data_IF_702460624072
#
_entry.id   IF_702460624072
#
_cell.length_a   1.000
_cell.length_b   1.000
_cell.length_c   1.000
_cell.angle_alpha   90.00
_cell.angle_beta   90.00
_cell.angle_gamma   90.00
#
_symmetry.space_group_name_H-M   'P 1'
#
loop_
_entity.id
_entity.type
_entity.pdbx_description
1 polymer ?
#
# COMPACT_ATOMS: atom_id res chain seq x y z
N UNK A 1 18.72 17.71 -7.83
CA UNK A 1 17.48 17.80 -9.11
C UNK A 1 16.00 18.16 -8.03
N UNK A 2 15.59 19.23 -8.15
CA UNK A 2 14.20 19.76 -7.80
C UNK A 2 13.41 18.32 -8.60
N UNK A 3 12.71 17.71 -8.09
CA UNK A 3 11.48 16.94 -8.69
C UNK A 3 10.25 18.38 -8.40
N UNK A 4 9.52 18.18 -9.31
CA UNK A 4 7.90 19.16 -9.20
C UNK A 4 6.95 17.92 -8.65
N UNK A 5 7.16 19.05 -7.24
CA UNK A 5 5.99 17.89 -6.43
C UNK A 5 4.44 18.35 -7.17
N UNK A 6 4.46 17.35 -8.43
CA UNK A 6 3.13 17.18 -8.69
C UNK A 6 2.03 16.41 -7.65
N UNK A 7 0.91 17.59 -7.58
CA UNK A 7 0.45 17.02 -6.35
C UNK A 7 0.10 15.64 -6.36
N UNK A 8 0.27 14.86 -5.37
CA UNK A 8 -0.14 13.50 -5.37
C UNK A 8 -1.69 13.24 -5.25
N UNK A 9 -2.02 12.25 -6.37
CA UNK A 9 -3.40 12.02 -6.48
C UNK A 9 -4.21 11.74 -5.02
N UNK A 10 -5.72 12.83 -4.99
CA UNK A 10 -6.29 11.83 -3.93
C UNK A 10 -6.81 10.68 -3.92
N UNK A 11 -6.66 9.79 -3.44
CA UNK A 11 -7.87 8.10 -3.54
C UNK A 11 -8.61 7.99 -3.78
N UNK A 12 -9.09 7.77 -4.81
CA UNK A 12 -10.74 7.17 -5.25
C UNK A 12 -11.17 6.23 -4.43
N UNK A 13 -12.26 5.76 -4.42
CA UNK A 13 -13.16 4.84 -4.11
C UNK A 13 -12.10 3.27 -3.62
N UNK A 14 -12.03 2.92 -5.14
CA UNK A 14 -11.07 1.27 -5.19
C UNK A 14 -9.71 1.55 -4.17
N UNK A 15 -8.93 2.45 -4.32
CA UNK A 15 -7.81 2.77 -3.38
C UNK A 15 -8.31 2.59 -1.84
N UNK A 16 -9.06 3.42 -1.57
CA UNK A 16 -9.86 3.31 -0.02
C UNK A 16 -9.93 1.89 0.20
N UNK A 17 -10.70 1.36 -0.80
CA UNK A 17 -11.15 -0.36 -0.17
C UNK A 17 -9.91 -1.06 0.06
N UNK A 18 -8.89 -0.95 -1.34
CA UNK A 18 -7.84 -1.48 -0.83
C UNK A 18 -7.28 -1.07 0.56
N UNK A 19 -7.02 0.12 0.56
CA UNK A 19 -6.36 0.57 2.11
C UNK A 19 -6.94 -0.12 3.23
N UNK A 20 -8.14 -0.08 3.15
CA UNK A 20 -9.02 -0.80 4.03
C UNK A 20 -8.51 -2.64 4.40
N UNK A 21 -8.72 -3.37 2.89
CA UNK A 21 -9.02 -4.32 2.80
C UNK A 21 -7.68 -4.93 3.43
N UNK A 22 -6.66 -4.33 3.00
CA UNK A 22 -4.95 -4.24 3.93
C UNK A 22 -5.04 -4.23 5.24
N UNK A 23 -5.49 -2.95 5.36
CA UNK A 23 -5.58 -3.48 7.04
C UNK A 23 -5.92 -3.84 7.89
N UNK A 24 -7.50 -4.88 7.44
CA UNK A 24 -7.97 -6.15 7.89
C UNK A 24 -7.31 -7.35 7.43
N UNK A 25 -6.58 -7.41 6.23
CA UNK A 25 -5.76 -9.04 6.25
C UNK A 25 -4.55 -8.74 6.86
N UNK A 26 -3.77 -7.14 7.06
CA UNK A 26 -3.17 -6.92 8.18
C UNK A 26 -3.13 -7.32 10.07
N UNK A 27 -4.42 -7.01 10.17
CA UNK A 27 -5.17 -7.29 11.74
C UNK A 27 -5.12 -8.35 11.72
N UNK A 28 -5.70 -9.32 10.87
CA UNK A 28 -6.10 -10.88 10.84
C UNK A 28 -4.57 -11.54 11.22
N UNK A 29 -3.74 -11.00 9.94
CA UNK A 29 -2.05 -12.04 10.34
C UNK A 29 -1.51 -11.51 11.28
N UNK A 30 -2.21 -10.31 12.43
CA UNK A 30 -0.74 -9.77 13.18
C UNK A 30 0.42 -9.16 12.61
N UNK A 31 0.21 -8.83 11.39
CA UNK A 31 1.65 -7.83 11.30
C UNK A 31 1.45 -6.32 11.51
N UNK A 32 2.44 -6.35 12.28
CA UNK A 32 2.54 -4.85 12.69
C UNK A 32 2.71 -3.82 11.51
N UNK A 33 2.52 -2.69 11.89
CA UNK A 33 2.96 -1.42 10.75
C UNK A 33 4.49 -1.16 10.82
N UNK A 34 5.31 -1.57 11.63
CA UNK A 34 6.67 -1.63 11.79
C UNK A 34 7.20 -3.14 10.76
N UNK A 35 6.50 -4.15 10.96
CA UNK A 35 6.71 -5.37 10.14
C UNK A 35 6.48 -5.29 8.64
N UNK A 36 5.75 -4.49 7.90
CA UNK A 36 5.16 -4.02 7.05
C UNK A 36 6.60 -3.43 6.25
N UNK A 37 6.85 -2.34 6.70
CA UNK A 37 7.69 -1.38 6.42
C UNK A 37 8.77 -2.43 6.02
N UNK A 38 9.51 -3.03 6.75
CA UNK A 38 10.79 -4.30 6.70
C UNK A 38 10.34 -5.28 5.57
N UNK A 39 9.29 -5.70 5.68
CA UNK A 39 8.64 -6.81 5.14
C UNK A 39 8.55 -6.33 3.10
N UNK A 40 7.83 -5.42 3.26
CA UNK A 40 7.88 -4.66 1.45
C UNK A 40 9.12 -3.78 1.03
N UNK A 41 9.69 -3.65 2.05
CA UNK A 41 10.85 -2.45 1.76
C UNK A 41 10.47 -1.07 1.73
N UNK A 42 9.23 -0.62 1.72
CA UNK A 42 8.66 0.39 1.78
C UNK A 42 8.79 1.38 3.03
N UNK A 43 9.06 2.67 3.28
CA UNK A 43 9.24 3.11 4.00
C UNK A 43 8.18 3.58 5.50
N UNK A 44 8.11 3.53 6.50
CA UNK A 44 6.70 3.65 7.46
C UNK A 44 5.96 4.58 6.90
N UNK A 45 6.60 5.46 7.17
CA UNK A 45 5.64 7.24 6.65
C UNK A 45 5.11 6.93 5.32
N UNK A 46 5.74 6.51 4.47
CA UNK A 46 5.28 6.20 2.86
C UNK A 46 3.97 5.07 2.90
N UNK A 47 3.99 4.14 4.09
CA UNK A 47 2.97 3.27 3.85
C UNK A 47 1.94 4.11 4.69
N UNK A 48 2.45 4.51 5.71
CA UNK A 48 1.22 5.57 6.91
C UNK A 48 0.28 6.27 5.71
N UNK A 49 0.78 6.98 4.89
CA UNK A 49 0.39 8.26 4.60
C UNK A 49 -1.06 7.18 3.87
N UNK A 50 -0.78 6.13 3.41
CA UNK A 50 -1.61 5.61 2.04
C UNK A 50 -2.69 4.96 2.95
N UNK A 51 -2.36 4.71 4.22
CA UNK A 51 -3.38 3.96 5.00
C UNK A 51 -4.13 4.93 5.49
N UNK A 52 -3.97 6.53 5.61
CA UNK A 52 -4.84 7.63 5.85
C UNK A 52 -5.51 7.60 5.01
N UNK A 53 -5.25 7.54 3.91
CA UNK A 53 -5.89 7.97 2.30
C UNK A 53 -5.49 9.52 1.79
N UNK A 54 -3.98 9.93 2.41
CA UNK A 54 -3.73 10.73 1.96
C UNK A 54 -3.02 10.83 0.62
N UNK A 55 -2.50 9.80 0.21
CA UNK A 55 -2.04 9.54 -1.53
C UNK A 55 -2.56 7.56 -1.39
N UNK A 56 -2.79 7.20 -3.05
CA UNK A 56 -3.07 5.88 -3.04
C UNK A 56 -1.97 5.20 -2.98
N UNK A 57 -2.47 3.70 -3.11
CA UNK A 57 -1.22 2.59 -3.36
C UNK A 57 -0.96 3.03 -5.02
N UNK A 58 0.08 2.99 -5.51
CA UNK A 58 0.55 2.42 -6.90
C UNK A 58 0.75 0.91 -7.46
N UNK A 59 0.15 0.32 -8.11
CA UNK A 59 0.39 -1.07 -8.42
C UNK A 59 1.48 -1.99 -8.41
N UNK A 60 2.57 -1.17 -8.70
CA UNK A 60 3.98 -1.40 -8.24
C UNK A 60 4.00 -1.72 -6.29
N UNK A 61 3.11 -1.02 -5.58
CA UNK A 61 3.08 -1.03 -4.46
C UNK A 61 2.12 -2.08 -4.00
N UNK A 62 1.25 -2.09 -4.72
CA UNK A 62 0.03 -3.40 -4.47
C UNK A 62 0.89 -4.64 -4.83
N UNK A 63 1.41 -5.07 -6.25
CA UNK A 63 1.93 -6.21 -6.43
C UNK A 63 3.34 -6.92 -5.75
N UNK A 64 4.10 -5.79 -4.59
CA UNK A 64 4.78 -6.15 -3.97
C UNK A 64 4.35 -6.78 -2.60
N UNK A 65 3.36 -6.04 -1.72
CA UNK A 65 2.58 -5.92 -1.02
C UNK A 65 1.95 -7.70 -0.92
N UNK A 66 1.22 -7.95 -2.26
CA UNK A 66 0.67 -8.66 -2.75
C UNK A 66 1.50 -10.26 -2.39
N UNK A 67 2.88 -9.89 -2.68
CA UNK A 67 3.97 -11.16 -2.84
C UNK A 67 4.30 -11.16 -1.51
N UNK A 68 4.59 -9.82 -1.17
CA UNK A 68 4.96 -10.41 0.52
C UNK A 68 3.82 -11.11 1.28
N UNK A 69 2.71 -11.08 1.07
CA UNK A 69 1.39 -11.40 2.04
C UNK A 69 0.84 -12.84 1.63
N UNK A 70 1.38 -12.95 0.30
CA UNK A 70 1.58 -14.61 -0.24
C UNK A 70 0.16 -14.49 -0.72
N UNK A 71 -0.57 -13.48 -1.60
CA UNK A 71 -2.09 -13.29 -1.99
C UNK A 71 -1.16 -13.48 -3.27
N UNK A 72 -2.76 -13.89 -4.23
CA UNK A 72 -2.00 -13.88 -5.74
C UNK A 72 -3.13 -13.24 -6.19
N UNK A 73 -2.11 -12.02 -7.24
CA UNK A 73 -2.56 -11.21 -7.65
C UNK A 73 -3.86 -11.70 -9.20
N UNK A 74 -4.87 -11.27 -10.23
CA UNK A 74 -4.86 -11.93 -10.99
C UNK A 74 -4.43 -11.30 -12.39
N UNK A 75 -4.08 -13.42 -13.25
CA UNK A 75 -3.32 -12.90 -14.21
C UNK A 75 -4.03 -11.44 -15.37
N UNK A 76 -3.15 -10.51 -15.32
CA UNK A 76 -3.85 -9.61 -16.48
C UNK A 76 -2.89 -10.45 -17.62
N UNK A 77 -4.16 -10.58 -18.79
CA UNK A 77 -3.82 -11.44 -19.97
C UNK A 77 -2.92 -10.37 -20.92
#
# INVERSE_FOLDING_TARGET
MSMPSGKQPVPGPLAREFSTQMNMVMEREGITKAKRATATGLSRNYVSKRLRDEVPFTLNDVETICNVLGIQLPKLG
#
